data_IF_971465867740
#
_entry.id   IF_971465867740
#
_cell.length_a   1.000
_cell.length_b   1.000
_cell.length_c   1.000
_cell.angle_alpha   90.00
_cell.angle_beta   90.00
_cell.angle_gamma   90.00
#
_symmetry.space_group_name_H-M   'P 1'
#
loop_
_entity.id
_entity.type
_entity.pdbx_description
1 polymer ?
#
# COMPACT_ATOMS: atom_id res chain seq x y z
N UNK A 1 22.07 7.72 3.07
CA UNK A 1 21.01 7.80 3.78
C UNK A 1 19.81 7.52 3.76
N UNK A 2 19.36 6.48 4.36
CA UNK A 2 17.67 6.34 4.36
C UNK A 2 17.24 7.20 5.57
N UNK A 3 16.03 8.28 5.21
CA UNK A 3 15.66 8.89 6.27
C UNK A 3 14.34 8.02 6.59
N UNK A 4 14.29 8.14 8.01
CA UNK A 4 12.96 7.29 8.51
C UNK A 4 12.05 7.83 8.02
N UNK A 5 11.02 6.91 7.28
CA UNK A 5 9.37 7.36 6.58
C UNK A 5 8.41 7.06 7.59
N UNK A 6 8.78 5.80 8.27
CA UNK A 6 7.82 5.08 9.17
C UNK A 6 8.00 5.60 10.69
N UNK A 7 7.18 6.14 11.44
CA UNK A 7 7.17 6.38 12.73
C UNK A 7 6.45 5.72 13.42
N UNK A 8 6.71 5.19 14.94
CA UNK A 8 5.63 4.20 15.39
C UNK A 8 5.32 5.03 16.89
N UNK A 9 4.65 4.77 17.65
CA UNK A 9 4.13 5.54 18.99
C UNK A 9 3.21 5.04 19.43
N UNK A 10 4.25 4.14 20.89
CA UNK A 10 2.90 3.54 22.24
C UNK A 10 2.49 4.23 23.23
N UNK A 11 1.47 4.01 23.55
CA UNK A 11 0.46 4.45 24.29
C UNK A 11 -0.05 3.26 25.40
N UNK A 12 0.91 2.99 26.48
CA UNK A 12 0.08 1.67 26.69
C UNK A 12 0.18 0.29 25.82
N UNK A 13 -0.66 -0.10 25.71
CA UNK A 13 -0.59 -1.56 24.94
C UNK A 13 -0.70 -0.81 23.90
N UNK A 14 -1.41 0.26 23.53
CA UNK A 14 -1.98 0.50 22.14
C UNK A 14 -0.57 1.43 21.39
N UNK A 15 -0.72 0.77 19.99
CA UNK A 15 0.28 1.35 19.13
C UNK A 15 -0.27 2.59 17.91
N UNK A 16 0.39 3.22 17.73
CA UNK A 16 -0.14 4.16 16.51
C UNK A 16 1.33 3.99 15.14
N UNK A 17 1.33 3.76 13.70
CA UNK A 17 1.85 4.01 12.55
C UNK A 17 1.96 4.67 12.16
N UNK A 18 2.65 6.09 11.97
CA UNK A 18 2.65 6.98 10.90
C UNK A 18 3.49 6.74 9.61
N UNK A 19 3.16 6.87 8.41
CA UNK A 19 3.86 6.66 7.27
C UNK A 19 4.18 8.03 6.91
N UNK A 20 5.63 9.04 6.37
CA UNK A 20 5.28 9.58 5.83
C UNK A 20 5.76 9.48 4.49
N UNK A 21 5.05 9.58 3.39
CA UNK A 21 5.60 9.22 2.01
C UNK A 21 5.69 10.55 1.38
N UNK A 22 6.65 11.37 0.90
CA UNK A 22 6.53 12.65 -0.24
C UNK A 22 5.34 14.02 0.07
N UNK A 23 4.38 13.90 -0.23
CA UNK A 23 2.87 14.42 0.02
C UNK A 23 2.10 13.73 1.00
N UNK A 24 2.21 12.66 0.71
CA UNK A 24 1.02 11.82 1.70
C UNK A 24 1.41 11.28 3.13
N UNK A 25 0.82 11.44 4.28
CA UNK A 25 0.97 10.85 5.34
C UNK A 25 -0.17 9.90 5.52
N UNK A 26 0.30 8.52 5.70
CA UNK A 26 -0.24 7.39 6.35
C UNK A 26 -0.82 6.95 7.73
N UNK A 27 -1.77 6.90 8.62
CA UNK A 27 -1.90 6.59 9.99
C UNK A 27 -2.82 5.21 10.16
N UNK A 28 -2.34 4.35 11.11
CA UNK A 28 -2.42 2.97 10.83
C UNK A 28 -2.68 2.68 12.08
N UNK A 29 -3.48 1.77 13.18
CA UNK A 29 -3.68 1.02 14.33
C UNK A 29 -4.19 0.54 14.51
N UNK A 30 -4.21 -0.49 15.38
CA UNK A 30 -5.49 -1.05 16.02
C UNK A 30 -6.84 -0.14 16.86
N UNK A 31 -6.14 0.88 17.40
CA UNK A 31 -7.32 1.78 18.27
C UNK A 31 -7.60 2.97 17.46
N UNK A 32 -9.05 2.72 17.31
CA UNK A 32 -9.33 4.22 16.10
C UNK A 32 -9.69 5.43 17.14
N UNK A 33 -9.42 5.53 18.76
CA UNK A 33 -9.22 6.26 19.17
C UNK A 33 -8.38 7.30 19.19
N UNK A 34 -7.13 6.32 19.44
CA UNK A 34 -6.15 7.06 18.93
C UNK A 34 -5.33 7.01 17.65
N UNK A 35 -5.81 7.03 16.95
CA UNK A 35 -5.61 7.02 15.01
C UNK A 35 -6.50 8.69 15.22
N UNK A 36 -7.48 8.88 16.06
CA UNK A 36 -8.38 9.76 15.82
C UNK A 36 -7.78 11.40 16.43
N UNK A 37 -7.33 11.11 17.62
CA UNK A 37 -6.42 11.90 18.45
C UNK A 37 -4.94 12.31 17.33
N UNK A 38 -4.36 11.33 17.22
CA UNK A 38 -3.26 11.34 16.26
C UNK A 38 -3.60 12.38 14.81
N UNK A 39 -4.76 11.86 14.11
CA UNK A 39 -5.06 12.66 13.16
C UNK A 39 -5.46 14.06 13.32
N UNK A 40 -6.24 14.23 14.44
CA UNK A 40 -6.28 15.85 15.33
C UNK A 40 -5.19 16.70 14.93
N UNK A 41 -4.13 15.99 15.90
CA UNK A 41 -3.15 16.55 16.50
C UNK A 41 -2.31 16.70 15.06
N UNK A 42 -2.13 16.26 13.88
CA UNK A 42 -1.67 16.28 12.82
C UNK A 42 -1.99 17.44 12.29
N UNK A 43 -3.63 17.65 11.84
CA UNK A 43 -4.10 18.69 11.42
C UNK A 43 -4.13 20.01 11.94
N UNK A 44 -3.62 20.31 13.67
CA UNK A 44 -3.18 21.31 14.35
C UNK A 44 -1.76 21.87 13.83
N UNK A 45 -1.04 20.58 13.56
CA UNK A 45 0.56 21.20 13.03
C UNK A 45 0.58 21.77 11.22
N UNK A 46 -0.35 20.39 10.68
CA UNK A 46 -0.17 20.58 9.14
C UNK A 46 -1.83 20.87 8.37
N UNK A 47 -1.77 21.73 7.39
CA UNK A 47 -3.04 21.63 6.66
C UNK A 47 -2.80 20.19 5.97
N UNK A 48 -3.72 19.31 6.57
CA UNK A 48 -3.71 18.00 6.01
C UNK A 48 -5.36 17.45 5.63
N UNK A 49 -5.64 17.41 4.52
CA UNK A 49 -7.42 16.36 4.15
C UNK A 49 -7.19 14.87 4.31
N UNK A 50 -7.88 14.78 5.30
CA UNK A 50 -8.23 13.49 5.39
C UNK A 50 -9.13 12.82 4.42
N UNK A 51 -8.20 11.78 3.39
CA UNK A 51 -8.70 10.90 2.49
C UNK A 51 -9.50 9.74 2.86
N UNK A 52 -9.77 9.68 4.15
CA UNK A 52 -10.38 8.45 4.67
C UNK A 52 -9.41 7.41 4.18
N UNK A 53 -10.47 5.97 4.13
CA UNK A 53 -9.53 4.36 3.79
C UNK A 53 -8.67 4.69 3.23
N UNK A 54 -7.68 4.22 3.14
CA UNK A 54 -6.42 3.54 2.50
C UNK A 54 -6.82 3.19 0.97
N UNK A 55 -7.47 3.64 -0.19
CA UNK A 55 -7.54 2.60 -0.95
C UNK A 55 -7.00 2.92 -1.97
N UNK A 56 -5.44 3.62 -2.04
CA UNK A 56 -4.73 3.60 -2.94
C UNK A 56 -3.63 4.21 -2.67
N UNK A 57 -2.39 3.36 -2.63
CA UNK A 57 -1.29 3.78 -2.01
C UNK A 57 -0.04 3.64 -3.54
N UNK A 58 1.10 4.58 -3.53
CA UNK A 58 1.98 4.23 -4.60
C UNK A 58 1.91 3.68 -6.03
N UNK A 59 0.50 3.71 -6.26
CA UNK A 59 -0.56 3.31 -7.50
C UNK A 59 -0.73 2.03 -7.39
N UNK A 60 -0.58 1.22 -6.40
CA UNK A 60 -1.26 0.22 -5.99
C UNK A 60 -2.85 0.55 -5.31
N UNK A 61 -3.98 -0.21 -6.00
CA UNK A 61 -5.44 -0.36 -5.31
C UNK A 61 -5.26 -1.64 -3.75
N UNK A 62 -5.67 -0.99 -2.91
CA UNK A 62 -6.01 -1.68 -1.94
C UNK A 62 -7.35 -2.09 -1.86
N UNK A 63 -8.00 -3.27 -2.02
CA UNK A 63 -8.97 -3.60 -1.95
C UNK A 63 -9.60 -4.43 -0.80
N UNK A 64 -10.26 -4.17 0.25
CA UNK A 64 -10.76 -4.42 1.61
C UNK A 64 -11.50 -5.28 1.52
N UNK A 65 -11.26 -6.76 2.03
CA UNK A 65 -12.01 -7.71 2.36
C UNK A 65 -12.30 -8.48 3.91
N UNK A 66 -13.70 -8.92 4.29
CA UNK A 66 -13.79 -9.74 5.89
C UNK A 66 -12.65 -10.64 5.61
N UNK A 67 -11.70 -11.06 4.42
CA UNK A 67 -11.10 -12.10 4.34
C UNK A 67 -9.34 -11.32 4.81
N UNK A 68 -9.51 -10.19 4.69
CA UNK A 68 -7.88 -9.35 4.54
C UNK A 68 -8.06 -8.38 3.66
N UNK A 69 -6.88 -8.18 3.23
CA UNK A 69 -6.39 -6.76 2.25
C UNK A 69 -5.89 -7.49 1.15
N UNK A 70 -6.09 -6.95 0.09
CA UNK A 70 -5.88 -7.66 -1.12
C UNK A 70 -5.23 -6.19 -2.33
N UNK A 71 -3.70 -6.29 -2.27
CA UNK A 71 -3.19 -5.45 -3.34
C UNK A 71 -3.73 -5.75 -5.13
N UNK A 72 -4.48 -4.94 -5.31
CA UNK A 72 -4.08 -4.89 -7.15
C UNK A 72 -3.69 -3.62 -7.49
N UNK A 73 -2.85 -4.17 -8.75
CA UNK A 73 -3.17 -2.86 -10.20
C UNK A 73 -3.49 -2.72 -11.34
N UNK A 74 -4.76 -3.00 -11.39
CA UNK A 74 -5.74 -3.68 -12.43
C UNK A 74 -5.66 -2.60 -13.18
N UNK A 75 -5.98 -1.19 -12.95
CA UNK A 75 -6.14 0.17 -13.46
C UNK A 75 -5.06 0.39 -14.03
N UNK A 76 -3.93 0.64 -13.46
CA UNK A 76 -2.15 0.69 -13.62
C UNK A 76 -2.61 -0.19 -15.20
N UNK A 77 -2.71 -1.37 -15.03
CA UNK A 77 -2.27 -2.45 -15.77
C UNK A 77 -3.13 -1.87 -17.38
N UNK A 78 -4.73 -1.81 -16.87
CA UNK A 78 -5.10 -1.67 -17.61
C UNK A 78 -4.54 0.05 -18.59
N UNK A 79 -4.60 1.07 -17.82
CA UNK A 79 -3.94 2.29 -18.10
C UNK A 79 -2.93 1.86 -19.25
N UNK A 80 -1.74 1.17 -18.79
CA UNK A 80 -0.64 0.67 -19.61
C UNK A 80 -0.58 0.12 -20.80
N UNK A 81 -1.75 -1.02 -21.01
CA UNK A 81 -2.29 -1.27 -22.04
C UNK A 81 -2.60 -0.71 -23.35
N UNK A 82 -3.17 0.52 -22.43
CA UNK A 82 -4.12 1.64 -23.19
C UNK A 82 -2.72 2.61 -24.06
N UNK A 83 -2.38 3.10 -23.15
CA UNK A 83 -1.08 3.95 -23.34
C UNK A 83 -0.09 3.54 -24.27
N UNK A 84 0.29 2.09 -24.36
CA UNK A 84 1.05 1.09 -25.67
C UNK A 84 0.34 0.66 -26.36
N UNK A 85 -1.14 0.99 -26.68
CA UNK A 85 -1.82 0.45 -27.96
C UNK A 85 -2.65 -1.34 -27.56
N UNK A 86 -2.68 -1.95 -26.44
CA UNK A 86 -1.98 -3.25 -26.54
C UNK A 86 -3.86 -3.61 -25.50
N UNK A 87 -4.67 -2.70 -25.53
CA UNK A 87 -5.67 -3.00 -24.83
C UNK A 87 -6.82 -4.00 -25.65
N UNK A 88 -6.96 -4.05 -26.94
CA UNK A 88 -7.35 -5.12 -27.64
C UNK A 88 -6.39 -6.33 -28.05
N UNK A 89 -4.96 -6.66 -27.63
CA UNK A 89 -4.08 -6.99 -28.13
C UNK A 89 -4.74 -8.75 -27.56
N UNK A 90 -4.30 -9.88 -28.48
CA UNK A 90 -5.28 -11.18 -28.31
C UNK A 90 -4.20 -11.75 -27.11
N UNK A 91 -5.11 -12.17 -26.13
CA UNK A 91 -4.50 -12.66 -24.93
C UNK A 91 -3.72 -13.34 -24.87
N UNK A 92 -2.15 -13.61 -24.63
CA UNK A 92 -0.95 -14.19 -24.67
C UNK A 92 -0.68 -15.01 -23.06
N UNK A 93 -0.85 -16.49 -23.15
CA UNK A 93 -0.31 -17.24 -21.94
C UNK A 93 1.33 -16.43 -21.74
N UNK A 94 0.71 -16.04 -20.23
CA UNK A 94 1.96 -15.79 -19.52
C UNK A 94 2.61 -16.76 -18.73
N UNK A 95 3.79 -17.03 -18.93
CA UNK A 95 4.49 -18.30 -17.98
C UNK A 95 4.64 -18.19 -16.37
N UNK A 96 3.96 -16.78 -15.85
CA UNK A 96 4.05 -16.49 -14.40
C UNK A 96 2.64 -17.17 -14.10
N UNK A 97 3.02 -18.12 -13.13
CA UNK A 97 2.03 -18.42 -12.26
C UNK A 97 1.50 -18.18 -11.65
N UNK A 98 0.31 -18.08 -11.36
CA UNK A 98 -0.59 -16.33 -10.14
C UNK A 98 -0.58 -17.23 -8.88
N UNK A 99 0.52 -18.17 -8.62
CA UNK A 99 -0.14 -18.97 -7.35
C UNK A 99 1.22 -19.75 -7.19
N UNK A 100 2.81 -19.18 -8.08
CA UNK A 100 3.97 -19.66 -7.80
C UNK A 100 4.11 -19.03 -6.37
N UNK A 101 4.32 -20.32 -5.63
CA UNK A 101 5.23 -20.63 -3.87
C UNK A 101 6.06 -20.54 -4.13
N UNK A 102 7.16 -19.27 -4.17
CA UNK A 102 8.63 -19.46 -4.01
C UNK A 102 9.07 -19.76 -2.50
N UNK A 103 10.51 -20.74 -2.73
CA UNK A 103 10.89 -20.73 -1.27
C UNK A 103 12.34 -20.40 -1.28
N UNK A 104 13.21 -20.16 0.07
CA UNK A 104 14.57 -19.68 -0.26
C UNK A 104 14.98 -20.79 -1.11
N UNK A 105 14.50 -22.15 -1.38
CA UNK A 105 15.37 -23.45 -1.72
C UNK A 105 14.81 -23.41 -3.47
N UNK A 106 13.98 -22.18 -3.86
CA UNK A 106 14.00 -22.32 -5.10
C UNK A 106 14.55 -21.63 -6.33
N UNK A 107 15.50 -22.00 -6.95
CA UNK A 107 15.97 -21.49 -7.81
C UNK A 107 18.02 -21.59 -7.98
N UNK A 108 18.31 -22.08 -8.79
CA UNK A 108 19.81 -21.59 -9.30
C UNK A 108 20.68 -20.61 -8.73
N UNK A 109 21.43 -20.60 -7.71
CA UNK A 109 22.51 -19.78 -7.38
C UNK A 109 23.00 -18.81 -8.61
N UNK A 110 22.82 -18.04 -8.33
CA UNK A 110 23.60 -16.70 -9.71
C UNK A 110 24.98 -17.18 -9.36
N UNK A 111 25.69 -17.40 -10.95
CA UNK A 111 27.15 -17.40 -10.36
C UNK A 111 27.78 -16.27 -9.65
#
# INVERSE_FOLDING_TARGET
SADHSLFSKWTGNNIVFLLVYVEDIVVAGPNKELLHVTLESLKQCFELKVLGNLNYFLGLELAHSPLGIHLCQQKYTLQLLQDTGFLSAKPQSSRMEPNAKFNEVDGEALP
#
